data_IF_827203322364
#
_entry.id   IF_827203322364
#
_cell.length_a   1.000
_cell.length_b   1.000
_cell.length_c   1.000
_cell.angle_alpha   90.00
_cell.angle_beta   90.00
_cell.angle_gamma   90.00
#
_symmetry.space_group_name_H-M   'P 1'
#
loop_
_entity.id
_entity.type
_entity.pdbx_description
1 polymer ?
#
# COMPACT_ATOMS: atom_id res chain seq x y z
N UNK A 1 31.49 -11.86 30.44
CA UNK A 1 31.20 -10.22 30.65
C UNK A 1 31.79 -9.50 29.55
N UNK A 2 31.53 -9.26 28.64
CA UNK A 2 30.12 -8.79 28.31
C UNK A 2 30.10 -8.71 26.67
N UNK A 3 29.10 -9.22 26.00
CA UNK A 3 28.80 -9.08 24.80
C UNK A 3 28.23 -7.67 24.20
N UNK A 4 29.45 -7.14 23.40
CA UNK A 4 28.28 -5.65 23.02
C UNK A 4 27.54 -5.69 21.96
N UNK A 5 26.88 -6.10 21.85
CA UNK A 5 25.46 -5.78 20.54
C UNK A 5 25.67 -5.33 19.48
N UNK A 6 25.81 -6.08 18.30
CA UNK A 6 25.97 -5.77 16.82
C UNK A 6 24.82 -4.62 16.72
N UNK A 7 24.81 -3.55 16.97
CA UNK A 7 24.11 -2.32 16.02
C UNK A 7 24.50 -2.40 14.60
N UNK A 8 23.55 -3.13 13.93
CA UNK A 8 24.01 -2.90 12.26
C UNK A 8 24.40 -1.66 12.04
N UNK A 9 25.26 -1.35 11.02
CA UNK A 9 25.09 -0.57 10.41
C UNK A 9 23.94 -0.54 9.51
N UNK A 10 23.66 0.78 8.86
CA UNK A 10 22.95 1.12 7.83
C UNK A 10 23.13 0.58 6.53
N UNK A 11 23.16 -0.25 5.77
CA UNK A 11 23.90 -0.80 4.52
C UNK A 11 23.68 0.20 3.85
N UNK A 12 24.95 0.67 3.37
CA UNK A 12 24.23 1.93 2.10
C UNK A 12 23.82 1.84 1.16
N UNK A 13 23.50 0.95 0.80
CA UNK A 13 22.44 0.28 -0.63
C UNK A 13 20.37 -0.04 -0.34
N UNK A 14 20.58 0.33 1.05
CA UNK A 14 19.14 0.10 1.47
C UNK A 14 18.36 1.40 0.98
N UNK A 15 17.12 1.18 0.03
CA UNK A 15 16.03 2.34 0.28
C UNK A 15 14.75 1.57 0.48
N UNK A 16 14.43 2.35 1.61
CA UNK A 16 13.02 2.41 2.89
C UNK A 16 11.97 3.56 1.69
N UNK A 17 10.88 3.11 1.43
CA UNK A 17 9.96 3.87 0.79
C UNK A 17 8.88 4.15 1.64
N UNK A 18 8.56 4.63 2.31
CA UNK A 18 7.00 4.82 3.38
C UNK A 18 5.90 4.94 2.36
N UNK A 19 4.79 4.23 2.92
CA UNK A 19 3.73 4.42 2.29
C UNK A 19 3.03 5.69 2.63
N UNK A 20 2.30 6.48 2.12
CA UNK A 20 1.75 7.91 2.71
C UNK A 20 0.59 7.91 2.29
N UNK A 21 -0.38 8.22 3.36
CA UNK A 21 -1.82 8.31 3.17
C UNK A 21 -2.53 9.70 2.17
N UNK A 22 -2.81 9.24 1.16
CA UNK A 22 -3.43 10.25 0.16
C UNK A 22 -4.50 10.58 0.72
N UNK A 23 -4.99 11.42 1.71
CA UNK A 23 -6.10 12.14 2.88
C UNK A 23 -6.90 12.92 1.46
N UNK A 24 -6.24 13.64 0.81
CA UNK A 24 -6.87 14.37 -0.32
C UNK A 24 -8.29 14.03 -1.48
N UNK A 25 -7.01 12.31 -1.96
CA UNK A 25 -7.64 11.94 -2.84
C UNK A 25 -8.67 10.72 -2.43
N UNK A 26 -8.09 9.79 -1.08
CA UNK A 26 -9.16 9.25 -0.57
C UNK A 26 -10.54 10.18 -0.33
N UNK A 27 -10.17 11.24 0.35
CA UNK A 27 -11.50 12.19 0.34
C UNK A 27 -12.27 12.60 -1.51
N UNK A 28 -11.58 12.95 -2.30
CA UNK A 28 -11.96 13.04 -3.45
C UNK A 28 -13.00 11.67 -3.74
N UNK A 29 -12.44 10.51 -3.88
CA UNK A 29 -13.10 9.21 -4.10
C UNK A 29 -14.07 8.77 -3.46
N UNK A 30 -14.11 9.33 -2.05
CA UNK A 30 -15.42 9.24 -1.12
C UNK A 30 -16.68 10.06 -1.69
N UNK A 31 -16.44 11.44 -2.19
CA UNK A 31 -17.27 12.36 -2.42
C UNK A 31 -17.76 12.11 -3.68
N UNK A 32 -17.34 11.07 -4.28
CA UNK A 32 -17.50 10.47 -5.73
C UNK A 32 -18.66 9.75 -5.51
N UNK A 33 -18.84 8.77 -4.69
CA UNK A 33 -19.91 7.60 -4.35
C UNK A 33 -20.85 8.95 -3.59
N UNK A 34 -20.81 9.62 -2.96
CA UNK A 34 -21.83 10.53 -1.68
C UNK A 34 -22.80 11.47 -3.32
N UNK A 35 -21.66 12.16 -4.31
CA UNK A 35 -22.03 12.26 -5.64
C UNK A 35 -23.12 11.96 -6.41
N UNK A 36 -22.83 10.24 -6.60
CA UNK A 36 -24.02 9.36 -7.05
C UNK A 36 -24.68 9.34 -6.74
N UNK A 37 -24.84 9.31 -5.24
CA UNK A 37 -26.16 9.02 -4.60
C UNK A 37 -27.15 10.66 -4.83
N UNK A 38 -26.36 11.39 -4.29
CA UNK A 38 -27.30 12.62 -4.40
C UNK A 38 -28.32 12.92 -5.58
N UNK A 39 -27.51 12.57 -6.77
CA UNK A 39 -28.12 12.54 -8.19
C UNK A 39 -28.25 11.64 -8.71
N UNK A 40 -29.09 10.57 -7.95
CA UNK A 40 -29.32 9.47 -8.44
C UNK A 40 -28.77 8.51 -9.64
N UNK A 41 -27.46 8.55 -9.66
CA UNK A 41 -26.71 8.44 -11.07
C UNK A 41 -26.20 7.03 -10.40
N UNK A 42 -25.93 6.23 -11.25
CA UNK A 42 -25.31 4.97 -11.38
C UNK A 42 -23.67 5.13 -11.44
N UNK A 43 -22.62 4.44 -10.89
CA UNK A 43 -21.51 4.57 -11.29
C UNK A 43 -21.14 4.22 -12.89
N UNK A 44 -19.62 4.43 -13.74
CA UNK A 44 -19.33 3.49 -14.83
C UNK A 44 -19.60 2.22 -14.56
N UNK A 45 -19.51 1.75 -15.56
CA UNK A 45 -19.57 0.13 -15.91
C UNK A 45 -17.78 -0.28 -15.03
N UNK A 46 -18.08 -0.93 -14.30
CA UNK A 46 -16.29 -1.80 -13.91
C UNK A 46 -15.71 -0.11 -12.99
N UNK A 47 -16.23 1.01 -12.58
CA UNK A 47 -15.75 2.07 -12.07
C UNK A 47 -15.73 1.24 -10.49
N UNK A 48 -14.47 1.97 -9.60
CA UNK A 48 -14.06 1.43 -8.52
C UNK A 48 -14.55 2.69 -7.43
N UNK A 49 -15.52 2.42 -6.61
CA UNK A 49 -16.20 3.38 -5.35
C UNK A 49 -15.58 2.78 -4.19
N UNK A 50 -14.72 3.56 -3.11
CA UNK A 50 -13.63 3.79 -2.24
C UNK A 50 -14.78 3.10 -1.36
N UNK A 51 -14.76 2.14 -0.52
CA UNK A 51 -15.48 1.44 1.03
C UNK A 51 -14.56 2.37 1.99
N UNK A 52 -15.68 2.60 3.00
CA UNK A 52 -15.52 3.44 4.44
C UNK A 52 -14.36 2.90 4.87
N UNK A 53 -13.46 1.73 4.52
CA UNK A 53 -12.58 1.25 5.22
C UNK A 53 -11.03 0.60 4.37
N UNK A 54 -11.88 1.53 3.15
CA UNK A 54 -10.35 1.38 2.02
C UNK A 54 -9.67 3.02 1.96
N UNK A 55 -8.86 3.28 1.57
CA UNK A 55 -7.97 4.25 1.72
C UNK A 55 -7.08 4.57 1.03
N UNK A 56 -6.34 5.52 -0.17
CA UNK A 56 -5.55 5.58 -1.41
C UNK A 56 -4.31 6.27 -0.34
N UNK A 57 -2.97 5.65 -0.22
CA UNK A 57 -1.71 5.22 -0.49
C UNK A 57 -0.69 5.69 -1.67
N UNK A 58 0.24 5.76 -1.73
CA UNK A 58 1.07 6.61 -2.28
C UNK A 58 2.69 6.28 -1.97
N UNK A 59 3.45 5.83 -2.73
CA UNK A 59 5.02 5.73 -2.75
C UNK A 59 5.66 6.27 -3.66
N UNK A 60 6.11 7.29 -3.19
CA UNK A 60 6.91 8.50 -3.89
C UNK A 60 8.63 7.53 -4.46
N UNK A 61 9.05 7.34 -5.56
CA UNK A 61 10.33 6.34 -6.27
C UNK A 61 11.10 7.40 -6.25
N UNK A 62 11.96 7.75 -5.17
CA UNK A 62 13.16 8.31 -5.31
C UNK A 62 14.40 8.39 -6.32
N UNK A 63 14.26 7.08 -6.42
CA UNK A 63 14.82 5.87 -7.30
C UNK A 63 14.26 5.01 -8.14
N UNK A 64 14.15 5.09 -9.52
CA UNK A 64 13.09 4.05 -10.18
C UNK A 64 13.84 2.86 -10.89
N UNK A 65 15.17 3.09 -10.95
CA UNK A 65 15.93 1.73 -11.35
C UNK A 65 16.70 1.23 -10.55
N UNK A 66 17.56 -0.12 -10.94
CA UNK A 66 18.19 -0.93 -10.31
C UNK A 66 17.74 -1.39 -8.69
N UNK A 67 16.43 -1.27 -8.97
CA UNK A 67 15.78 -1.70 -7.33
C UNK A 67 15.04 -2.91 -7.36
N UNK A 68 15.95 -3.91 -6.32
CA UNK A 68 15.16 -4.97 -5.84
C UNK A 68 14.60 -5.50 -4.81
N UNK A 69 13.56 -5.71 -4.60
CA UNK A 69 12.51 -5.70 -3.76
C UNK A 69 13.49 -6.77 -2.53
N UNK A 70 13.74 -6.22 -1.15
CA UNK A 70 14.35 -6.87 -0.40
C UNK A 70 13.09 -7.29 0.95
N UNK A 71 11.93 -6.52 1.53
CA UNK A 71 11.31 -6.89 2.27
C UNK A 71 10.14 -5.70 2.58
N UNK A 72 8.82 -6.30 2.65
CA UNK A 72 7.78 -5.05 3.75
C UNK A 72 8.37 -4.89 4.75
N UNK A 73 8.37 -3.63 5.00
CA UNK A 73 8.60 -3.21 6.98
C UNK A 73 6.93 -2.66 6.97
N UNK A 74 6.14 -3.60 7.19
CA UNK A 74 4.62 -3.39 7.98
C UNK A 74 4.20 -3.74 9.81
N UNK A 75 4.13 -2.91 10.32
CA UNK A 75 4.06 -2.45 11.58
C UNK A 75 2.27 -2.18 11.78
N UNK A 76 1.96 -3.19 12.88
CA UNK A 76 0.34 -2.60 13.04
C UNK A 76 0.63 -3.12 14.66
N UNK A 77 -0.02 -1.31 14.81
CA UNK A 77 -0.17 -1.14 16.47
C UNK A 77 -0.97 -1.71 17.23
N UNK A 78 -2.03 -2.35 16.72
CA UNK A 78 -3.12 -2.90 16.93
C UNK A 78 -3.58 -4.59 16.40
N UNK A 79 -4.09 -5.43 16.82
CA UNK A 79 -4.55 -6.26 16.31
C UNK A 79 -5.37 -5.93 14.72
N UNK A 80 -5.25 -6.69 14.35
CA UNK A 80 -6.32 -6.54 12.95
C UNK A 80 -5.44 -7.12 11.58
N UNK A 81 -6.24 -6.67 10.22
CA UNK A 81 -5.79 -6.76 9.13
C UNK A 81 -5.90 -5.23 8.03
N UNK A 82 -5.00 -5.60 7.10
CA UNK A 82 -4.52 -4.80 6.15
C UNK A 82 -4.51 -5.18 4.70
N UNK A 83 -5.03 -4.99 3.34
CA UNK A 83 -4.60 -5.43 2.55
C UNK A 83 -4.53 -4.60 1.46
N UNK A 84 -2.97 -4.72 1.06
CA UNK A 84 -2.21 -3.90 -0.02
C UNK A 84 -2.29 -4.09 -1.01
N UNK A 85 -3.43 -3.38 -2.13
CA UNK A 85 -3.83 -3.37 -3.53
C UNK A 85 -3.10 -2.62 -4.42
N UNK A 86 -2.25 -2.72 -5.37
CA UNK A 86 -1.46 -1.79 -5.55
C UNK A 86 -2.24 -1.32 -7.05
N UNK A 87 -1.76 -0.80 -7.42
CA UNK A 87 -2.63 0.21 -8.91
C UNK A 87 -2.34 0.52 -10.40
N UNK A 88 -2.83 0.32 -11.11
CA UNK A 88 -1.70 0.09 -12.84
C UNK A 88 -1.24 1.25 -12.56
N UNK A 89 0.13 1.69 -12.92
CA UNK A 89 0.82 2.45 -13.31
C UNK A 89 -0.15 3.35 -14.49
N UNK A 90 -0.60 3.23 -15.07
CA UNK A 90 -1.21 3.54 -16.15
C UNK A 90 -2.34 4.83 -15.34
N UNK A 91 -2.91 4.57 -14.64
CA UNK A 91 -4.10 4.65 -13.48
C UNK A 91 -3.50 6.27 -13.58
N UNK A 92 -4.17 7.70 -13.90
CA UNK A 92 -3.71 8.90 -12.84
C UNK A 92 -4.87 9.99 -12.39
N UNK A 93 -4.76 9.74 -11.11
CA UNK A 93 -6.10 10.07 -10.35
C UNK A 93 -6.90 11.33 -11.02
N UNK A 94 -5.95 12.14 -11.26
CA UNK A 94 -6.79 13.35 -11.83
C UNK A 94 -7.71 13.22 -13.04
N UNK A 95 -7.09 12.39 -13.93
CA UNK A 95 -7.61 12.23 -15.42
C UNK A 95 -8.85 11.42 -14.92
N UNK A 96 -9.03 10.62 -14.74
CA UNK A 96 -10.12 9.28 -14.43
C UNK A 96 -9.97 8.98 -13.25
N UNK A 97 -11.29 8.43 -12.95
CA UNK A 97 -11.79 6.93 -12.04
C UNK A 97 -11.00 6.07 -12.26
N UNK A 98 -10.48 5.43 -10.73
CA UNK A 98 -10.31 3.90 -10.83
C UNK A 98 -11.49 2.87 -10.87
N UNK A 99 -10.59 2.52 -12.12
CA UNK A 99 -11.56 0.77 -12.66
C UNK A 99 -11.15 -0.32 -11.73
N UNK A 100 -11.79 -1.30 -11.49
CA UNK A 100 -11.53 -2.17 -10.60
C UNK A 100 -10.14 -2.97 -11.75
N UNK A 101 -10.35 -3.39 -12.82
CA UNK A 101 -9.26 -4.18 -13.99
C UNK A 101 -7.79 -3.20 -13.18
N UNK A 102 -7.52 -1.92 -12.79
CA UNK A 102 -6.79 -1.13 -12.55
C UNK A 102 -6.11 -2.02 -11.26
N UNK A 103 -6.62 -2.56 -10.61
CA UNK A 103 -6.15 -3.21 -8.93
C UNK A 103 -5.29 -4.39 -9.65
N UNK A 104 -4.39 -4.07 -9.04
CA UNK A 104 -3.41 -5.03 -9.29
C UNK A 104 -3.37 -6.60 -8.41
N UNK A 105 -3.01 -8.07 -8.77
CA UNK A 105 -2.85 -9.13 -8.50
C UNK A 105 -1.15 -9.50 -8.62
N UNK A 106 -0.78 -10.03 -7.31
CA UNK A 106 -1.10 -10.53 -6.31
C UNK A 106 -1.50 -9.40 -5.06
N UNK A 107 -1.98 -9.55 -4.40
CA UNK A 107 -2.08 -8.48 -2.99
C UNK A 107 -1.15 -8.98 -1.72
N UNK A 108 -0.96 -7.85 -1.41
CA UNK A 108 0.05 -7.63 0.07
C UNK A 108 -1.11 -8.23 1.34
N UNK A 109 -1.20 -9.04 1.80
CA UNK A 109 -2.17 -9.34 2.79
C UNK A 109 -1.15 -9.83 4.57
N UNK A 110 -1.25 -8.47 5.75
CA UNK A 110 -0.55 -8.63 6.53
C UNK A 110 -1.39 -8.06 7.99
N UNK A 111 -1.57 -9.37 8.79
CA UNK A 111 -2.31 -9.08 10.37
C UNK A 111 -1.52 -9.11 10.81
N UNK A 112 -1.88 -9.18 12.24
CA UNK A 112 -1.35 -9.07 13.31
C UNK A 112 -2.70 -9.74 14.90
N UNK A 113 -2.52 -11.08 15.16
CA UNK A 113 -3.44 -11.57 16.17
C UNK A 113 -3.16 -11.01 17.53
N UNK A 114 -4.92 -11.23 18.33
CA UNK A 114 -4.80 -10.55 19.47
C UNK A 114 -3.71 -10.98 21.13
N UNK A 115 -2.78 -10.61 21.10
CA UNK A 115 -1.98 -10.72 22.11
C UNK A 115 -0.22 -11.25 21.17
N UNK A 116 -0.62 -10.90 19.90
CA UNK A 116 0.46 -10.63 18.98
C UNK A 116 1.02 -10.13 18.56
N UNK A 117 2.75 -10.24 19.44
CA UNK A 117 3.91 -8.78 18.83
C UNK A 117 3.98 -8.56 17.44
N UNK A 118 4.30 -9.47 17.17
CA UNK A 118 4.56 -9.52 15.07
C UNK A 118 3.67 -9.53 14.61
N UNK A 119 3.75 -9.14 12.92
CA UNK A 119 2.71 -9.33 11.88
C UNK A 119 2.57 -10.26 10.78
N UNK A 120 2.15 -10.88 10.92
CA UNK A 120 2.20 -12.34 9.63
C UNK A 120 1.75 -11.70 8.87
N UNK A 121 2.20 -12.30 7.20
CA UNK A 121 1.73 -11.90 6.06
C UNK A 121 1.53 -13.58 5.10
N UNK A 122 0.85 -13.34 4.12
CA UNK A 122 1.25 -14.58 3.00
C UNK A 122 2.21 -14.25 2.43
N UNK A 123 3.35 -14.82 2.55
CA UNK A 123 4.96 -14.83 2.20
C UNK A 123 4.79 -14.83 0.72
N UNK A 124 4.09 -15.63 0.14
CA UNK A 124 4.57 -15.96 -1.44
C UNK A 124 3.76 -14.62 -2.16
N UNK A 125 2.13 -14.33 -1.92
CA UNK A 125 1.57 -13.36 -1.95
C UNK A 125 2.59 -12.11 -2.62
N UNK A 126 2.75 -11.93 -0.79
CA UNK A 126 3.70 -10.81 -0.34
C UNK A 126 5.12 -10.29 -1.09
N UNK A 127 5.80 -11.90 -1.45
CA UNK A 127 7.20 -11.80 -1.88
C UNK A 127 6.80 -11.32 -3.97
N UNK A 128 6.21 -12.11 -4.26
CA UNK A 128 5.73 -11.51 -5.41
C UNK A 128 5.25 -10.27 -5.92
N UNK A 129 3.98 -9.85 -5.16
CA UNK A 129 3.64 -8.31 -5.53
C UNK A 129 5.03 -7.03 -5.01
N UNK A 130 5.86 -7.62 -3.90
CA UNK A 130 7.01 -6.57 -3.75
C UNK A 130 8.04 -6.71 -4.90
N UNK A 131 8.14 -7.81 -5.49
CA UNK A 131 8.86 -7.94 -6.52
C UNK A 131 8.49 -6.84 -8.10
N UNK A 132 7.14 -7.52 -8.33
CA UNK A 132 6.15 -6.61 -9.13
C UNK A 132 5.98 -5.23 -9.20
N UNK A 133 6.56 -4.35 -8.07
CA UNK A 133 6.32 -2.83 -7.63
C UNK A 133 7.79 -2.79 -8.26
N UNK A 134 8.87 -3.39 -7.67
CA UNK A 134 9.97 -3.12 -8.12
C UNK A 134 10.29 -2.75 -9.57
N UNK A 135 9.63 -3.68 -10.45
CA UNK A 135 9.24 -3.78 -11.73
C UNK A 135 8.69 -2.24 -12.47
N UNK A 136 7.42 -2.39 -11.51
CA UNK A 136 6.48 -1.05 -12.21
C UNK A 136 6.94 0.20 -11.65
N UNK A 137 7.97 0.30 -10.43
CA UNK A 137 8.46 1.57 -10.34
C UNK A 137 9.67 2.11 -11.45
N UNK A 138 9.94 1.80 -12.62
CA UNK A 138 10.63 1.90 -13.97
C UNK A 138 9.60 2.38 -14.78
N UNK A 139 7.76 2.85 -14.54
CA UNK A 139 7.30 3.49 -15.17
C UNK A 139 7.01 4.40 -14.94
N UNK A 140 6.53 4.92 -13.45
CA UNK A 140 6.22 6.31 -12.67
C UNK A 140 6.91 6.72 -11.71
N UNK A 141 7.31 7.99 -11.54
CA UNK A 141 7.33 8.11 -10.09
C UNK A 141 6.56 7.91 -9.07
N UNK A 142 5.22 8.14 -9.22
CA UNK A 142 4.73 8.01 -7.82
C UNK A 142 3.58 6.42 -8.20
N UNK A 143 3.45 5.68 -7.39
CA UNK A 143 2.44 4.20 -7.72
C UNK A 143 1.85 4.54 -6.35
N UNK A 144 0.45 4.40 -6.86
CA UNK A 144 -0.73 4.15 -5.78
C UNK A 144 -1.24 2.89 -5.45
N UNK A 145 -1.99 3.17 -4.29
CA UNK A 145 -2.37 1.95 -3.34
C UNK A 145 -3.82 2.00 -2.63
N UNK A 146 -4.37 0.87 -3.32
CA UNK A 146 -5.59 1.07 -2.23
C UNK A 146 -5.38 0.13 -1.30
N UNK A 147 -5.49 0.45 0.01
CA UNK A 147 -5.82 -0.43 1.50
C UNK A 147 -6.72 -0.68 2.12
N UNK A 148 -6.85 -1.71 2.56
CA UNK A 148 -8.36 -1.97 2.99
C UNK A 148 -7.93 -2.56 4.34
N UNK A 149 -8.65 -1.53 5.50
CA UNK A 149 -8.43 -2.02 6.87
C UNK A 149 -9.72 -2.63 7.49
N UNK A 150 -9.26 -4.21 8.21
CA UNK A 150 -10.47 -4.91 9.13
C UNK A 150 -10.20 -5.19 10.31
N UNK A 151 -10.67 -5.19 11.10
CA UNK A 151 -10.47 -5.96 12.13
C UNK A 151 -10.47 -5.09 13.39
N UNK A 152 -11.11 -3.47 12.92
CA UNK A 152 -10.80 -2.33 14.41
C UNK A 152 -9.24 -1.72 13.99
N UNK A 153 -8.79 -1.77 12.94
CA UNK A 153 -7.54 -1.29 12.62
C UNK A 153 -7.99 -0.28 11.91
N UNK A 154 -7.29 0.84 12.01
CA UNK A 154 -7.31 2.05 11.52
C UNK A 154 -5.75 2.36 10.50
N UNK A 155 -6.21 3.35 9.54
CA UNK A 155 -5.22 4.09 9.09
C UNK A 155 -3.44 4.87 9.69
N UNK A 156 -4.51 5.51 11.07
CA UNK A 156 -3.08 6.18 11.87
C UNK A 156 -2.33 4.54 12.56
N UNK A 157 -2.76 3.38 12.45
CA UNK A 157 -2.14 2.20 13.28
C UNK A 157 -1.42 1.42 12.73
N UNK A 158 -1.29 2.11 11.42
CA UNK A 158 -0.43 1.52 10.09
C UNK A 158 1.04 2.15 10.03
N UNK A 159 1.99 1.14 10.14
CA UNK A 159 3.11 2.09 10.02
C UNK A 159 3.91 0.71 9.04
N UNK A 160 3.61 1.22 7.35
CA UNK A 160 4.06 0.46 6.11
C UNK A 160 5.39 1.11 5.46
N UNK A 161 6.16 0.05 5.00
CA UNK A 161 7.15 1.36 3.99
C UNK A 161 7.68 -0.24 3.22
N UNK A 162 8.33 0.13 2.04
CA UNK A 162 8.51 -1.21 1.28
C UNK A 162 10.40 -0.67 0.99
N UNK A 163 10.94 -1.48 1.54
CA UNK A 163 12.44 -2.09 1.37
C UNK A 163 12.80 -2.47 0.34
N UNK A 164 13.91 -1.51 -0.26
CA UNK A 164 14.54 -1.95 -1.94
C UNK A 164 16.14 -2.12 -1.69
N UNK A 165 17.03 -2.86 -2.29
CA UNK A 165 18.23 -2.68 -2.68
C UNK A 165 18.54 -1.74 -3.62
N UNK A 166 19.39 -0.83 -3.59
CA UNK A 166 19.18 0.48 -4.59
C UNK A 166 20.49 0.65 -5.12
#
# INVERSE_FOLDING_TARGET
MSQEGAQGKPQRWMLELPFTCDEQLTRRMRLRFQSLQQRNMRPQDGEKLLRPNEHIYRVDFIQQHQLRFLRWNVRLERPGKVTLTGTSQHWTPDLTHLMNRQLLEPVGIFWKKPGAEEVECNEADAQEFGERIAELAQIRKVMYFLLTFTGGLEPAQLKGSIVFKA
#
